data_IF_054785806862
#
_entry.id   IF_054785806862
#
_cell.length_a   1.000
_cell.length_b   1.000
_cell.length_c   1.000
_cell.angle_alpha   90.00
_cell.angle_beta   90.00
_cell.angle_gamma   90.00
#
_symmetry.space_group_name_H-M   'P 1'
#
loop_
_entity.id
_entity.type
_entity.pdbx_description
1 polymer ?
#
# COMPACT_ATOMS: atom_id res chain seq x y z
N UNK A 1 -15.35 3.70 0.72
CA UNK A 1 -14.00 3.27 0.06
C UNK A 1 -13.43 2.46 0.85
N UNK A 2 -13.03 0.97 0.22
CA UNK A 2 -12.36 -0.13 1.22
C UNK A 2 -10.72 -0.05 1.12
N UNK A 3 -10.14 0.88 0.25
CA UNK A 3 -8.55 1.35 0.18
C UNK A 3 -8.18 2.43 0.51
N UNK A 4 -6.77 2.62 0.11
CA UNK A 4 -6.45 3.80 0.78
C UNK A 4 -5.83 4.82 -0.64
N UNK A 5 -5.97 3.89 -1.40
CA UNK A 5 -4.78 4.95 -2.68
C UNK A 5 -5.81 5.83 -3.45
N UNK A 6 -7.35 5.29 -3.93
CA UNK A 6 -8.39 5.73 -4.41
C UNK A 6 -8.18 6.85 -4.07
N UNK A 7 -8.51 7.08 -2.47
CA UNK A 7 -8.75 8.67 -1.79
C UNK A 7 -7.76 9.46 -2.13
N UNK A 8 -6.12 8.67 -1.77
CA UNK A 8 -4.95 9.64 -2.00
C UNK A 8 -4.53 10.21 -2.78
N UNK A 9 -5.07 9.92 -4.18
CA UNK A 9 -5.23 10.01 -5.72
C UNK A 9 -6.02 10.68 -5.87
N UNK A 10 -7.20 10.77 -5.21
CA UNK A 10 -8.06 11.89 -5.27
C UNK A 10 -8.02 13.19 -4.50
N UNK A 11 -7.07 13.13 -3.35
CA UNK A 11 -6.69 14.41 -2.07
C UNK A 11 -5.61 14.59 -2.94
N UNK A 12 -4.50 14.30 -3.84
CA UNK A 12 -3.58 15.07 -4.73
C UNK A 12 -4.06 15.33 -5.92
N UNK A 13 -5.27 15.03 -6.70
CA UNK A 13 -5.92 15.58 -7.59
C UNK A 13 -6.62 17.04 -7.19
N UNK A 14 -7.23 16.72 -5.96
CA UNK A 14 -7.70 18.18 -5.83
C UNK A 14 -6.98 19.04 -5.62
N UNK A 15 -6.15 18.99 -5.07
CA UNK A 15 -4.98 19.69 -4.87
C UNK A 15 -4.01 20.34 -5.58
N UNK A 16 -3.85 19.93 -7.24
CA UNK A 16 -3.05 20.18 -8.18
C UNK A 16 -4.27 20.46 -9.16
N UNK A 17 -5.87 20.20 -8.83
CA UNK A 17 -6.85 20.49 -9.47
C UNK A 17 -7.20 22.40 -8.97
N UNK A 18 -7.16 22.92 -7.59
CA UNK A 18 -7.27 23.69 -7.09
C UNK A 18 -6.07 25.03 -7.57
N UNK A 19 -5.13 25.18 -8.20
CA UNK A 19 -4.14 25.68 -8.92
C UNK A 19 -4.43 25.72 -10.24
N UNK A 20 -5.50 25.01 -10.86
CA UNK A 20 -5.02 24.49 -12.35
C UNK A 20 -5.19 25.65 -13.32
N UNK A 21 -6.07 27.49 -13.01
CA UNK A 21 -6.04 27.98 -13.54
C UNK A 21 -4.86 28.43 -13.55
N UNK A 22 -3.54 28.53 -12.65
CA UNK A 22 -2.21 28.69 -13.01
C UNK A 22 -1.26 28.50 -13.51
N UNK A 23 -0.94 26.67 -13.55
CA UNK A 23 -0.26 26.09 -13.91
C UNK A 23 -0.60 25.52 -15.34
N UNK A 24 -2.12 25.27 -15.09
CA UNK A 24 -2.36 24.33 -16.31
C UNK A 24 -2.70 22.95 -16.43
N UNK A 25 -2.34 22.60 -15.72
CA UNK A 25 -1.97 20.94 -14.94
C UNK A 25 -3.52 20.31 -14.77
N UNK A 26 -3.96 19.56 -15.36
CA UNK A 26 -5.21 18.86 -14.74
C UNK A 26 -5.19 17.43 -14.95
N UNK A 27 -5.40 16.92 -13.41
CA UNK A 27 -5.32 15.62 -12.63
C UNK A 27 -6.72 14.76 -12.55
N UNK A 28 -6.60 13.47 -12.82
CA UNK A 28 -7.79 12.85 -12.57
C UNK A 28 -7.52 11.35 -11.88
N UNK A 29 -8.53 10.84 -11.26
CA UNK A 29 -7.61 9.69 -10.37
C UNK A 29 -8.41 8.33 -11.03
N UNK A 30 -7.96 7.27 -11.35
CA UNK A 30 -8.49 6.33 -11.62
C UNK A 30 -8.55 4.77 -11.07
N UNK A 31 -9.59 4.01 -10.68
CA UNK A 31 -9.04 2.70 -9.56
C UNK A 31 -8.92 1.85 -10.65
N UNK A 32 -7.53 0.96 -9.92
CA UNK A 32 -6.79 0.02 -10.58
C UNK A 32 -6.82 -1.37 -9.52
N UNK A 33 -5.89 -2.31 -10.29
CA UNK A 33 -5.89 -3.38 -9.50
C UNK A 33 -4.65 -3.33 -8.67
N UNK A 34 -4.32 -2.35 -8.23
CA UNK A 34 -2.92 -1.67 -7.18
C UNK A 34 -1.38 -1.86 -7.86
N UNK A 35 -0.53 -1.84 -6.86
CA UNK A 35 0.96 -1.67 -6.91
C UNK A 35 1.49 -1.85 -8.40
N UNK A 36 1.36 -3.35 -8.53
CA UNK A 36 1.89 -4.00 -9.86
C UNK A 36 1.87 -3.44 -10.88
N UNK A 37 0.31 -3.62 -11.03
CA UNK A 37 -0.36 -2.89 -12.53
C UNK A 37 -0.41 -1.45 -12.29
N UNK A 38 -0.22 -0.51 -11.25
CA UNK A 38 0.33 0.77 -11.63
C UNK A 38 1.70 0.73 -12.19
N UNK A 39 2.54 0.09 -11.45
CA UNK A 39 3.86 0.29 -12.27
C UNK A 39 4.14 -0.25 -13.70
N UNK A 40 3.53 -1.25 -14.09
CA UNK A 40 3.20 -1.90 -15.31
C UNK A 40 2.72 -0.93 -16.41
N UNK A 41 1.57 -0.15 -16.03
CA UNK A 41 0.52 0.85 -16.73
C UNK A 41 1.30 2.39 -16.94
N UNK A 42 2.25 2.56 -15.73
CA UNK A 42 3.48 3.90 -15.66
C UNK A 42 4.32 3.43 -16.63
N UNK A 43 4.87 2.27 -16.93
CA UNK A 43 5.63 1.99 -18.20
C UNK A 43 5.28 1.82 -19.30
N UNK A 44 4.04 1.49 -19.70
CA UNK A 44 3.71 1.48 -20.63
C UNK A 44 3.32 3.11 -21.18
N UNK A 45 3.46 4.19 -20.42
CA UNK A 45 3.00 5.56 -20.53
C UNK A 45 0.95 5.69 -20.57
N UNK A 46 0.90 4.43 -20.21
CA UNK A 46 -0.76 4.65 -20.23
C UNK A 46 -1.39 5.47 -18.61
N UNK A 47 -0.13 5.28 -17.45
CA UNK A 47 -0.82 6.41 -16.66
C UNK A 47 0.35 6.98 -16.11
N UNK A 48 0.11 8.54 -16.14
CA UNK A 48 1.35 9.38 -15.56
C UNK A 48 1.83 8.73 -14.37
N UNK A 49 1.23 8.66 -13.60
CA UNK A 49 1.33 8.92 -12.19
C UNK A 49 0.73 7.40 -11.33
N UNK A 50 1.11 7.19 -10.39
CA UNK A 50 0.45 6.05 -9.63
C UNK A 50 0.60 5.78 -8.13
N UNK A 51 0.15 5.28 -6.85
CA UNK A 51 0.23 4.63 -5.94
C UNK A 51 0.90 3.61 -6.21
N UNK A 52 2.40 3.24 -5.58
CA UNK A 52 2.86 2.38 -5.54
C UNK A 52 3.53 2.00 -4.20
N UNK A 53 3.97 0.50 -3.85
CA UNK A 53 4.76 -0.05 -2.77
C UNK A 53 5.89 0.15 -2.89
N UNK A 54 6.48 0.91 -1.15
CA UNK A 54 8.64 0.76 -1.78
C UNK A 54 8.70 -0.59 -2.03
N UNK A 55 8.59 -1.88 -1.58
CA UNK A 55 8.86 -3.05 -1.81
C UNK A 55 8.57 -3.50 -3.78
N UNK A 56 7.41 -3.10 -4.34
CA UNK A 56 6.92 -3.23 -5.61
C UNK A 56 7.85 -2.29 -6.23
N UNK A 57 8.41 -0.99 -5.59
CA UNK A 57 9.55 -0.51 -6.69
C UNK A 57 10.87 -0.67 -6.93
N UNK A 58 11.11 -1.66 -5.82
CA UNK A 58 12.45 -2.42 -5.50
C UNK A 58 12.21 -3.78 -6.55
N UNK A 59 11.49 -4.50 -6.15
CA UNK A 59 10.89 -5.66 -7.49
C UNK A 59 10.95 -4.93 -9.18
N UNK A 60 10.27 -4.24 -9.30
CA UNK A 60 9.99 -3.48 -10.51
C UNK A 60 11.41 -3.04 -11.07
N UNK A 61 12.50 -2.69 -10.25
CA UNK A 61 13.71 -1.94 -10.83
C UNK A 61 14.50 -2.98 -10.54
N UNK A 62 14.65 -4.07 -10.23
CA UNK A 62 15.33 -5.37 -10.14
C UNK A 62 14.55 -6.53 -10.62
N UNK A 63 14.04 -6.41 -11.62
CA UNK A 63 13.30 -7.92 -12.25
C UNK A 63 12.63 -8.97 -11.52
N UNK A 64 12.29 -8.68 -9.91
CA UNK A 64 12.39 -9.98 -9.13
C UNK A 64 10.37 -9.96 -9.00
N UNK A 65 10.48 -11.82 -8.47
CA UNK A 65 9.14 -11.72 -8.29
C UNK A 65 7.96 -11.63 -8.98
N UNK A 66 7.04 -10.70 -8.80
CA UNK A 66 6.13 -10.25 -9.68
C UNK A 66 6.16 -9.96 -11.28
N UNK A 67 7.75 -9.23 -11.02
CA UNK A 67 8.32 -8.29 -12.18
C UNK A 67 9.28 -9.66 -13.35
N UNK A 68 9.37 -10.97 -12.68
CA UNK A 68 10.66 -11.63 -13.06
C UNK A 68 10.75 -11.85 -14.65
N UNK A 69 9.34 -11.61 -15.01
CA UNK A 69 9.30 -12.21 -16.81
C UNK A 69 9.67 -10.32 -17.72
N UNK A 70 9.88 -9.13 -16.87
CA UNK A 70 9.97 -7.90 -17.28
C UNK A 70 11.68 -7.42 -16.82
N UNK A 71 11.71 -6.67 -17.79
CA UNK A 71 12.55 -6.37 -17.90
C UNK A 71 13.36 -5.36 -16.73
N UNK A 72 14.04 -4.92 -15.73
CA UNK A 72 14.56 -3.91 -15.17
C UNK A 72 13.67 -2.43 -15.18
N UNK A 73 13.63 -2.18 -14.26
CA UNK A 73 12.69 -0.64 -14.51
C UNK A 73 13.55 0.42 -14.14
N UNK A 74 14.27 0.80 -14.89
CA UNK A 74 15.15 1.82 -14.57
C UNK A 74 14.69 3.41 -14.49
N UNK A 75 13.56 3.39 -15.26
CA UNK A 75 12.69 4.55 -15.67
C UNK A 75 11.87 4.64 -14.61
N UNK A 76 11.58 4.09 -13.11
CA UNK A 76 10.95 4.38 -12.35
C UNK A 76 11.66 5.74 -11.63
N UNK A 77 10.56 6.37 -10.95
CA UNK A 77 11.12 7.64 -10.03
C UNK A 77 10.14 7.90 -8.92
N UNK A 78 10.38 7.99 -8.02
CA UNK A 78 10.14 8.44 -6.67
C UNK A 78 9.34 9.87 -6.71
N UNK A 79 8.28 10.03 -6.24
CA UNK A 79 8.46 11.89 -6.18
C UNK A 79 8.12 11.85 -4.28
N UNK A 80 6.84 11.31 -3.92
CA UNK A 80 6.94 11.59 -2.25
C UNK A 80 6.19 10.30 -2.00
N UNK A 81 6.25 10.02 -0.22
CA UNK A 81 5.60 8.75 0.06
C UNK A 81 4.69 8.99 0.46
N UNK A 82 3.93 8.33 1.34
CA UNK A 82 2.72 8.57 1.84
C UNK A 82 2.15 7.99 3.08
N UNK A 83 1.37 6.95 3.76
CA UNK A 83 2.03 6.08 5.12
C UNK A 83 2.13 5.06 5.01
N UNK A 84 2.25 4.82 6.07
CA UNK A 84 2.42 2.58 6.12
C UNK A 84 1.79 2.19 5.66
N UNK A 85 1.95 1.22 5.36
CA UNK A 85 1.05 0.09 5.28
C UNK A 85 0.91 -1.59 5.85
N UNK A 86 0.68 -1.70 6.95
CA UNK A 86 0.47 -2.23 7.93
C UNK A 86 -0.09 -3.82 7.11
N UNK A 87 0.32 -4.76 7.30
CA UNK A 87 -0.79 -5.79 7.34
C UNK A 87 -1.44 -6.11 8.19
N UNK A 88 -3.03 -6.44 7.15
CA UNK A 88 -3.95 -7.16 8.20
C UNK A 88 -4.42 -8.31 7.43
N UNK A 89 -3.82 -9.40 8.70
CA UNK A 89 -4.39 -10.82 8.78
C UNK A 89 -5.58 -10.90 9.34
N UNK A 90 -6.98 -10.70 8.57
CA UNK A 90 -8.40 -10.74 9.23
C UNK A 90 -8.64 -11.96 9.08
N UNK A 91 -9.13 -12.69 10.19
CA UNK A 91 -9.79 -14.46 10.50
C UNK A 91 -10.74 -14.33 11.33
N UNK A 92 -11.84 -15.16 10.89
CA UNK A 92 -12.74 -15.34 11.50
C UNK A 92 -12.60 -16.29 12.58
N UNK A 93 -13.39 -15.44 13.97
CA UNK A 93 -12.72 -16.17 14.94
C UNK A 93 -13.30 -17.90 14.95
N UNK A 94 -14.49 -18.35 14.69
CA UNK A 94 -14.34 -20.11 14.64
C UNK A 94 -13.59 -20.34 13.60
N UNK A 95 -12.90 -19.86 12.83
CA UNK A 95 -12.32 -20.97 12.10
C UNK A 95 -10.91 -21.74 12.61
N UNK A 96 -10.62 -20.99 13.83
CA UNK A 96 -9.63 -22.12 14.73
C UNK A 96 -8.05 -21.76 14.39
N UNK A 97 -8.18 -20.16 13.55
CA UNK A 97 -6.78 -19.63 12.94
C UNK A 97 -6.21 -19.14 14.31
N UNK A 98 -5.08 -18.82 14.62
CA UNK A 98 -4.08 -18.36 15.72
C UNK A 98 -2.52 -17.61 15.05
N UNK A 99 -2.22 -18.52 13.74
CA UNK A 99 -1.02 -17.72 13.33
C UNK A 99 -1.52 -18.28 11.64
N UNK A 100 -0.51 -17.49 10.88
CA UNK A 100 -0.36 -17.48 9.50
C UNK A 100 -0.27 -19.43 9.04
N UNK A 101 0.05 -20.01 9.86
CA UNK A 101 0.63 -21.60 9.66
C UNK A 101 -1.28 -22.35 10.12
N UNK A 102 -1.94 -21.80 10.45
CA UNK A 102 -3.12 -22.44 11.05
C UNK A 102 -4.11 -22.34 9.69
N UNK A 103 -3.76 -21.55 8.38
CA UNK A 103 -4.59 -20.76 7.47
C UNK A 103 -4.33 -22.47 6.60
N UNK A 104 -3.28 -23.35 7.20
CA UNK A 104 -3.48 -24.87 5.94
C UNK A 104 -4.63 -25.11 5.99
N UNK A 105 -5.26 -26.04 5.00
CA UNK A 105 -6.74 -26.48 4.65
C UNK A 105 -7.57 -24.90 4.93
N UNK A 106 -7.28 -24.58 5.15
CA UNK A 106 -8.33 -23.29 5.36
C UNK A 106 -8.73 -22.55 3.60
N UNK A 107 -10.05 -21.60 4.00
CA UNK A 107 -10.24 -20.58 2.31
C UNK A 107 -9.33 -19.33 2.77
N UNK A 108 -8.68 -19.25 2.02
CA UNK A 108 -7.62 -17.86 2.54
C UNK A 108 -7.92 -17.01 1.24
N UNK A 109 -8.38 -15.76 1.50
CA UNK A 109 -7.86 -14.56 0.44
C UNK A 109 -6.39 -13.95 0.52
N UNK A 110 -5.93 -14.01 -0.45
CA UNK A 110 -4.15 -14.03 -0.57
C UNK A 110 -4.28 -12.55 -1.21
N UNK A 111 -5.39 -11.87 -1.73
CA UNK A 111 -5.45 -10.53 -2.33
C UNK A 111 -5.29 -11.10 -4.08
N UNK A 112 -6.04 -9.88 -5.14
CA UNK A 112 -6.49 -10.01 -6.23
C UNK A 112 -4.73 -9.93 -7.27
N UNK A 113 -4.97 -10.44 -8.11
CA UNK A 113 -3.64 -10.25 -8.91
C UNK A 113 -3.02 -8.78 -9.72
N UNK A 114 -1.91 -8.75 -9.58
CA UNK A 114 -1.13 -7.42 -9.46
C UNK A 114 -1.38 -6.11 -8.49
N UNK A 115 -1.92 -6.48 -7.63
CA UNK A 115 -1.65 -5.96 -6.06
C UNK A 115 -0.40 -5.96 -5.16
N UNK A 116 -0.38 -4.80 -4.16
CA UNK A 116 0.54 -4.88 -3.71
C UNK A 116 0.11 -5.71 -2.46
N UNK A 117 -0.87 -6.02 -1.93
CA UNK A 117 -1.08 -6.68 -0.97
C UNK A 117 -0.65 -8.70 -1.76
N UNK A 118 -0.82 -8.94 -2.34
CA UNK A 118 -0.52 -10.34 -3.21
C UNK A 118 0.77 -10.35 -3.29
N UNK A 119 1.60 -9.06 -3.76
CA UNK A 119 2.86 -9.06 -3.19
C UNK A 119 3.00 -9.44 -1.81
N UNK A 120 3.02 -8.60 -0.49
CA UNK A 120 3.05 -9.34 0.67
C UNK A 120 2.57 -10.29 1.10
N UNK A 121 1.57 -10.79 0.61
CA UNK A 121 0.93 -12.06 1.05
C UNK A 121 1.90 -13.44 0.55
N UNK A 122 2.18 -13.23 -0.58
CA UNK A 122 3.94 -14.25 -0.98
C UNK A 122 4.76 -14.27 0.13
N UNK A 123 5.09 -12.80 0.33
CA UNK A 123 6.10 -12.68 1.17
C UNK A 123 6.07 -13.35 2.86
N UNK A 124 4.82 -12.79 3.37
CA UNK A 124 4.33 -13.58 4.48
C UNK A 124 3.97 -15.06 4.36
N UNK A 125 3.72 -15.82 3.72
CA UNK A 125 3.49 -17.27 3.35
C UNK A 125 4.76 -17.67 3.23
N UNK A 126 5.54 -17.25 2.53
CA UNK A 126 7.28 -17.65 2.64
C UNK A 126 7.85 -18.09 3.49
N UNK A 127 7.44 -16.69 4.40
CA UNK A 127 8.40 -16.51 5.78
C UNK A 127 7.60 -17.36 6.73
N UNK A 128 5.83 -17.96 7.02
CA UNK A 128 5.44 -19.28 7.14
C UNK A 128 5.57 -19.88 6.86
N UNK A 129 6.08 -20.43 6.04
CA UNK A 129 6.64 -22.16 5.02
C UNK A 129 5.38 -22.51 4.38
N UNK A 130 4.61 -21.68 3.97
CA UNK A 130 2.94 -22.36 3.70
C UNK A 130 2.96 -21.63 2.13
N UNK A 131 2.08 -22.41 1.32
CA UNK A 131 2.05 -21.89 0.09
C UNK A 131 0.81 -21.65 -0.27
N UNK A 132 -0.30 -21.43 -1.91
CA UNK A 132 -1.43 -21.16 -1.98
C UNK A 132 -2.12 -22.69 -2.01
N UNK A 133 -1.17 -23.77 -2.54
CA UNK A 133 -1.56 -25.38 -2.27
C UNK A 133 -1.60 -25.83 -1.42
N UNK A 134 -1.28 -24.95 -0.09
CA UNK A 134 -1.59 -25.88 1.25
C UNK A 134 -3.04 -25.54 1.79
N UNK A 135 -3.45 -24.28 1.02
CA UNK A 135 -4.87 -24.03 1.15
C UNK A 135 -5.86 -24.59 0.68
N UNK A 136 -7.22 -25.26 1.53
CA UNK A 136 -8.23 -25.59 0.83
C UNK A 136 -9.03 -24.59 0.20
N UNK A 137 -8.56 -23.05 -0.30
CA UNK A 137 -9.42 -22.18 -1.57
C UNK A 137 -8.28 -21.31 -1.19
N UNK A 138 -8.01 -20.58 -2.51
CA UNK A 138 -7.08 -19.62 -2.21
C UNK A 138 -7.51 -18.48 -2.98
N UNK A 139 -8.11 -17.42 -2.45
CA UNK A 139 -9.27 -16.83 -3.08
C UNK A 139 -8.50 -15.31 -3.57
N UNK A 140 -9.13 -14.86 -4.69
CA UNK A 140 -8.24 -13.51 -5.57
C UNK A 140 -9.40 -11.94 -5.30
N UNK A 141 -9.92 -12.16 -4.11
CA UNK A 141 -10.64 -11.02 -3.95
C UNK A 141 -10.33 -9.65 -3.95
N UNK A 142 -10.71 -8.21 -4.40
CA UNK A 142 -10.10 -7.53 -4.09
C UNK A 142 -11.08 -7.07 -2.63
N UNK A 143 -9.93 -5.61 -2.10
CA UNK A 143 -10.61 -5.33 -1.11
C UNK A 143 -12.10 -4.89 -0.43
N UNK A 144 -13.13 -4.58 -1.42
CA UNK A 144 -14.68 -4.12 -1.43
C UNK A 144 -15.27 -5.51 -1.05
N UNK A 145 -14.54 -7.11 -1.59
CA UNK A 145 -15.00 -8.27 -1.11
C UNK A 145 -14.97 -9.08 -0.19
N UNK A 146 -13.68 -8.46 0.79
CA UNK A 146 -13.31 -9.68 1.20
C UNK A 146 -13.66 -9.38 2.76
N UNK A 147 -14.57 -8.46 3.17
CA UNK A 147 -15.16 -8.24 4.33
C UNK A 147 -17.01 -8.84 4.53
N UNK A 148 -17.08 -9.13 3.39
CA UNK A 148 -18.39 -9.76 2.78
C UNK A 148 -18.23 -11.02 2.60
N UNK A 149 -17.13 -11.39 2.08
CA UNK A 149 -16.69 -12.71 1.95
C UNK A 149 -16.14 -13.40 3.47
N UNK A 150 -15.87 -12.89 4.16
CA UNK A 150 -15.43 -13.20 5.59
C UNK A 150 -16.56 -13.40 5.94
N UNK A 151 -17.73 -12.34 6.54
CA UNK A 151 -18.86 -12.96 7.14
C UNK A 151 -19.59 -13.73 6.70
N UNK A 152 -20.03 -13.84 5.14
CA UNK A 152 -20.42 -14.86 4.52
C UNK A 152 -20.18 -16.29 4.76
N UNK A 153 -18.80 -16.00 5.61
CA UNK A 153 -18.17 -17.52 5.45
C UNK A 153 -17.83 -18.19 4.42
N UNK A 154 -17.67 -17.45 3.48
CA UNK A 154 -16.75 -17.92 1.94
C UNK A 154 -15.52 -18.20 1.63
N UNK A 155 -14.98 -17.38 2.75
CA UNK A 155 -13.37 -17.14 3.47
C UNK A 155 -12.96 -17.51 5.00
N UNK A 156 -12.12 -18.00 5.26
CA UNK A 156 -11.97 -17.99 6.74
C UNK A 156 -10.96 -17.01 7.28
N UNK A 157 -9.80 -16.70 6.22
CA UNK A 157 -9.28 -15.49 6.10
C UNK A 157 -9.08 -14.69 4.88
N UNK A 158 -8.59 -13.31 5.10
CA UNK A 158 -8.07 -12.46 3.84
C UNK A 158 -7.08 -11.59 5.13
N UNK A 159 -6.28 -11.85 3.74
CA UNK A 159 -4.67 -11.13 3.67
C UNK A 159 -4.67 -9.98 3.19
N UNK A 160 -4.58 -8.64 4.05
CA UNK A 160 -4.80 -7.14 3.46
C UNK A 160 -3.78 -6.57 3.35
N UNK A 161 -3.30 -5.02 2.95
CA UNK A 161 -2.30 -4.45 3.04
C UNK A 161 -2.79 -3.06 3.13
N UNK A 162 -3.27 -2.54 4.11
CA UNK A 162 -3.51 -0.55 3.89
C UNK A 162 -2.91 0.50 5.01
N UNK A 163 -2.98 1.54 4.73
CA UNK A 163 -2.75 2.60 5.51
C UNK A 163 -4.43 2.57 6.57
N UNK A 164 -3.66 2.88 7.97
CA UNK A 164 -4.82 3.30 8.59
C UNK A 164 -5.19 4.41 9.16
N UNK A 165 -6.10 4.86 9.38
CA UNK A 165 -7.70 3.43 9.07
C UNK A 165 -7.59 3.43 8.31
N UNK A 166 -7.81 2.08 7.58
CA UNK A 166 -8.92 1.30 6.49
C UNK A 166 -10.65 1.07 6.11
N UNK A 167 -10.99 1.27 5.44
CA UNK A 167 -12.32 0.76 5.11
C UNK A 167 -13.14 -0.83 5.33
N UNK A 168 -11.78 -1.88 4.55
CA UNK A 168 -12.17 -3.07 4.38
C UNK A 168 -12.00 -3.52 5.85
N UNK A 169 -10.78 -3.48 6.42
CA UNK A 169 -10.72 -3.88 8.11
C UNK A 169 -11.83 -3.39 9.01
N UNK A 170 -12.32 -2.01 8.72
CA UNK A 170 -13.50 -1.37 9.85
C UNK A 170 -14.80 -2.23 9.62
N UNK A 171 -14.76 -2.65 8.29
CA UNK A 171 -16.08 -3.36 8.19
C UNK A 171 -16.50 -4.68 8.54
N UNK A 172 -15.18 -5.88 7.93
CA UNK A 172 -15.19 -6.78 8.96
C UNK A 172 -15.36 -6.85 10.24
N UNK A 173 -14.57 -6.67 10.84
CA UNK A 173 -14.72 -5.89 12.53
C UNK A 173 -15.93 -6.03 12.78
N UNK A 174 -16.85 -4.70 12.20
CA UNK A 174 -17.89 -3.95 12.21
C UNK A 174 -19.21 -5.29 12.80
N UNK A 175 -18.94 -5.94 11.18
CA UNK A 175 -20.02 -6.66 10.71
C UNK A 175 -20.19 -7.99 11.25
N UNK A 176 -18.90 -8.53 11.28
CA UNK A 176 -18.85 -10.06 12.03
C UNK A 176 -17.64 -10.48 12.77
N UNK A 177 -17.81 -11.89 13.64
CA UNK A 177 -16.73 -11.72 15.01
C UNK A 177 -15.34 -12.02 13.64
N UNK A 178 -14.66 -11.42 13.59
CA UNK A 178 -13.55 -10.85 12.93
C UNK A 178 -12.41 -10.40 13.75
N UNK A 179 -11.14 -11.58 14.17
CA UNK A 179 -10.04 -10.88 14.86
C UNK A 179 -8.78 -10.37 13.76
N UNK A 180 -7.91 -8.98 13.76
CA UNK A 180 -6.57 -9.52 13.41
C UNK A 180 -5.72 -10.39 13.79
N UNK A 181 -4.80 -11.23 13.13
CA UNK A 181 -3.77 -11.50 13.71
C UNK A 181 -2.60 -10.96 14.17
N UNK A 182 -2.09 -10.78 15.16
CA UNK A 182 -0.50 -10.29 15.80
C UNK A 182 0.25 -11.13 14.77
N UNK A 183 1.33 -10.32 14.23
CA UNK A 183 2.19 -11.15 13.64
C UNK A 183 3.94 -11.36 13.80
N UNK A 184 4.04 -11.36 15.36
CA UNK A 184 5.05 -11.05 16.07
C UNK A 184 6.05 -12.56 15.75
N UNK A 185 5.28 -13.82 15.73
CA UNK A 185 5.12 -15.04 15.15
C UNK A 185 5.38 -15.34 14.17
N UNK A 186 4.91 -14.63 12.68
CA UNK A 186 5.05 -14.81 11.48
C UNK A 186 6.26 -14.96 10.91
N UNK A 187 7.79 -15.39 11.53
CA UNK A 187 8.43 -14.96 11.04
C UNK A 187 9.02 -13.20 10.34
N UNK A 188 8.47 -12.87 11.29
CA UNK A 188 8.55 -11.10 10.94
C UNK A 188 10.11 -11.01 10.74
N UNK A 189 10.57 -10.97 11.99
CA UNK A 189 11.62 -10.26 11.92
C UNK A 189 13.00 -10.65 10.87
N UNK A 190 12.68 -12.06 10.49
CA UNK A 190 13.44 -12.83 9.12
C UNK A 190 13.59 -11.63 7.56
N UNK A 191 12.20 -11.09 7.54
CA UNK A 191 11.69 -10.31 6.64
C UNK A 191 12.12 -9.03 6.66
N UNK A 192 12.32 -8.58 8.13
CA UNK A 192 12.66 -7.16 8.68
C UNK A 192 14.07 -6.94 8.13
N UNK A 193 15.12 -8.15 8.66
CA UNK A 193 16.27 -8.31 8.31
C UNK A 193 17.01 -8.50 6.88
N UNK A 194 16.06 -9.69 6.30
CA UNK A 194 16.44 -9.24 4.63
C UNK A 194 15.99 -8.17 4.04
N UNK A 195 15.29 -7.72 4.45
CA UNK A 195 14.86 -6.50 2.90
C UNK A 195 14.20 -5.26 3.34
N UNK A 196 15.18 -3.81 3.64
CA UNK A 196 14.87 -2.82 3.90
C UNK A 196 13.48 -1.92 3.19
N UNK A 197 13.10 -2.70 2.47
CA UNK A 197 11.81 -2.11 1.88
C UNK A 197 10.62 -2.06 3.16
N UNK A 198 10.54 -2.74 4.03
CA UNK A 198 9.64 -3.37 4.66
C UNK A 198 10.01 -2.62 6.41
N UNK A 199 9.11 -2.31 7.33
CA UNK A 199 9.04 -1.72 8.18
C UNK A 199 8.75 -2.84 9.09
N UNK A 200 8.77 -2.77 10.62
CA UNK A 200 7.52 -3.18 11.68
C UNK A 200 6.59 -1.73 11.59
N UNK A 201 5.44 -2.26 11.96
CA UNK A 201 4.22 -1.50 12.08
C UNK A 201 3.55 -1.95 13.43
N UNK A 202 2.48 -1.15 13.74
CA UNK A 202 1.90 -1.20 15.12
C UNK A 202 0.19 -1.09 14.58
N UNK A 203 -0.86 -1.49 14.25
CA UNK A 203 -2.16 -1.41 14.37
C UNK A 203 -2.41 -1.36 15.72
N UNK A 204 -2.74 0.14 16.07
CA UNK A 204 -3.14 1.02 17.58
C UNK A 204 -3.98 -0.19 18.17
N UNK A 205 -4.16 -0.15 19.26
CA UNK A 205 -5.58 -0.44 20.23
C UNK A 205 -6.56 -0.14 20.11
N UNK A 206 -7.70 0.09 19.93
CA UNK A 206 -9.12 0.65 19.73
C UNK A 206 -9.16 1.55 18.29
N UNK A 207 -8.80 1.18 17.46
CA UNK A 207 -8.67 1.58 16.22
C UNK A 207 -10.19 0.60 15.42
N UNK A 208 -9.83 -0.79 15.96
CA UNK A 208 -10.75 -1.18 15.08
C UNK A 208 -11.96 -2.03 16.05
N UNK A 209 -13.38 -2.49 16.14
CA UNK A 209 -13.90 -3.85 16.63
C UNK A 209 -12.85 -4.85 17.41
N UNK A 210 -12.98 -5.05 18.35
CA UNK A 210 -12.28 -6.24 19.11
C UNK A 210 -10.31 -6.38 18.67
N UNK A 211 -9.90 -4.85 18.93
CA UNK A 211 -8.68 -4.95 18.72
C UNK A 211 -8.65 -4.01 20.02
N UNK A 212 -8.62 -4.75 21.16
CA UNK A 212 -7.87 -3.65 22.67
C UNK A 212 -7.06 -3.71 23.13
N UNK A 213 -6.06 -4.28 22.09
CA UNK A 213 -4.46 -4.04 22.13
C UNK A 213 -4.31 -3.85 21.09
N UNK A 214 -2.27 -3.07 20.85
CA UNK A 214 -1.27 -3.06 19.96
C UNK A 214 -1.81 -4.29 19.34
N UNK A 215 -1.36 -4.29 18.28
CA UNK A 215 -1.01 -5.68 17.02
C UNK A 215 -0.14 -5.35 16.17
N UNK A 216 1.19 -5.68 16.83
CA UNK A 216 2.09 -6.41 16.09
C UNK A 216 2.01 -6.20 14.65
N UNK A 217 2.59 -5.96 13.72
CA UNK A 217 2.67 -6.07 12.22
C UNK A 217 3.63 -5.61 11.35
N UNK A 218 3.66 -5.20 9.95
CA UNK A 218 5.09 -4.78 9.12
C UNK A 218 4.54 -4.81 7.93
N UNK A 219 4.95 -3.77 6.96
CA UNK A 219 5.05 -3.59 5.82
C UNK A 219 5.74 -2.56 5.17
N UNK A 220 5.70 -2.19 3.92
CA UNK A 220 5.96 -1.15 3.04
C UNK A 220 5.32 0.22 3.60
N UNK A 221 5.31 1.21 2.98
CA UNK A 221 5.35 2.44 2.96
C UNK A 221 4.38 2.82 1.37
N UNK A 222 3.20 2.79 1.63
CA UNK A 222 2.76 3.74 0.34
C UNK A 222 3.84 5.05 -0.45
N UNK A 223 4.05 5.13 -1.78
CA UNK A 223 4.83 5.80 -2.28
C UNK A 223 4.08 6.25 -3.50
N UNK A 224 4.00 7.39 -3.97
CA UNK A 224 3.89 8.15 -5.41
C UNK A 224 4.86 8.11 -6.04
N UNK A 225 5.30 7.54 -7.37
CA UNK A 225 5.66 7.70 -8.17
C UNK A 225 5.11 7.63 -9.77
N UNK A 226 6.27 7.95 -10.51
CA UNK A 226 6.24 8.14 -12.39
C UNK A 226 7.14 7.34 -12.82
N UNK A 227 7.46 7.73 -14.11
CA UNK A 227 8.18 7.29 -15.40
C UNK A 227 9.55 8.82 -15.17
N UNK A 228 10.30 8.39 -15.45
CA UNK A 228 11.52 9.50 -15.77
C UNK A 228 11.24 9.97 -16.85
N UNK A 229 10.79 9.95 -18.06
CA UNK A 229 10.19 11.10 -19.35
C UNK A 229 8.97 11.59 -18.37
N UNK A 230 8.44 11.63 -17.39
CA UNK A 230 7.54 12.42 -16.98
C UNK A 230 7.86 14.17 -17.16
N UNK A 231 7.17 15.01 -17.23
CA UNK A 231 7.44 16.57 -17.51
C UNK A 231 7.54 16.72 -15.81
N UNK A 232 9.19 17.46 -16.11
CA UNK A 232 9.95 18.08 -14.34
C UNK A 232 9.14 19.06 -14.37
N UNK A 233 8.33 19.90 -15.06
CA UNK A 233 7.32 20.69 -14.68
C UNK A 233 5.81 20.40 -14.03
N UNK A 234 5.62 19.63 -14.67
CA UNK A 234 4.29 19.12 -14.25
C UNK A 234 4.52 18.07 -12.86
N UNK A 235 5.58 17.26 -12.54
CA UNK A 235 5.97 16.93 -10.83
C UNK A 235 6.50 17.80 -9.90
N UNK A 236 7.03 18.83 -10.57
CA UNK A 236 7.23 19.88 -9.47
C UNK A 236 6.04 20.80 -9.27
N UNK A 237 5.09 21.09 -10.20
CA UNK A 237 3.85 21.61 -9.93
C UNK A 237 2.55 20.87 -8.77
N UNK A 238 3.20 19.03 -9.07
CA UNK A 238 2.61 18.03 -8.27
C UNK A 238 2.41 18.03 -7.43
N UNK A 239 4.46 18.22 -6.56
CA UNK A 239 4.94 18.50 -5.17
C UNK A 239 4.54 19.41 -4.85
N UNK A 240 4.78 20.90 -5.57
CA UNK A 240 4.41 22.38 -4.75
C UNK A 240 3.01 22.08 -4.14
N UNK A 241 1.67 21.81 -5.08
CA UNK A 241 0.35 21.84 -4.66
C UNK A 241 0.04 21.08 -3.61
N UNK A 242 1.04 19.72 -3.28
CA UNK A 242 0.48 18.97 -2.06
C UNK A 242 1.24 19.85 -0.55
N UNK A 243 2.48 20.50 -0.54
CA UNK A 243 3.39 20.47 0.17
C UNK A 243 3.05 21.75 0.73
N UNK A 244 2.46 22.85 -0.24
CA UNK A 244 1.71 24.24 0.23
C UNK A 244 0.86 24.14 0.74
N UNK A 245 -0.11 22.78 0.63
CA UNK A 245 -1.65 22.88 1.16
C UNK A 245 -1.55 22.01 1.86
N UNK A 246 -0.30 21.49 2.87
CA UNK A 246 -0.21 20.19 3.66
C UNK A 246 -1.19 19.95 4.66
N UNK A 247 -1.20 20.82 5.50
CA UNK A 247 -2.20 20.66 6.24
C UNK A 247 -3.85 20.34 5.56
N UNK A 248 -4.54 21.09 4.41
CA UNK A 248 -5.31 20.55 3.94
C UNK A 248 -4.80 19.49 3.62
N UNK A 249 -4.11 18.75 2.88
CA UNK A 249 -3.47 17.79 2.60
C UNK A 249 -4.29 16.37 3.44
N UNK A 250 -3.83 16.74 4.44
CA UNK A 250 -3.48 15.88 5.50
C UNK A 250 -5.06 15.99 6.29
N UNK A 251 -6.24 16.57 6.08
CA UNK A 251 -7.21 16.52 6.50
C UNK A 251 -8.61 15.34 5.28
N UNK A 252 -7.81 15.34 4.37
CA UNK A 252 -8.51 14.87 3.20
C UNK A 252 -8.80 13.20 3.50
N UNK A 253 -7.64 12.93 3.95
CA UNK A 253 -8.13 11.16 4.84
C UNK A 253 -7.52 11.11 6.32
N UNK A 254 -8.12 9.96 6.86
CA UNK A 254 -7.75 10.41 8.32
C UNK A 254 -6.17 9.24 8.40
N UNK A 255 -5.54 8.52 7.17
CA UNK A 255 -4.40 8.06 6.90
C UNK A 255 -3.83 8.96 6.94
N UNK A 256 -3.72 10.08 6.66
CA UNK A 256 -2.66 11.57 6.69
C UNK A 256 -2.56 11.82 6.97
N UNK A 257 -3.24 12.10 8.72
CA UNK A 257 -3.02 12.27 9.96
C UNK A 257 -1.48 12.42 10.79
N UNK A 258 -0.78 11.77 10.56
CA UNK A 258 0.53 11.85 10.54
C UNK A 258 1.44 11.56 10.34
N UNK A 259 0.99 12.59 8.78
CA UNK A 259 2.32 12.73 7.62
C UNK A 259 3.47 14.04 8.11
N UNK A 260 4.64 13.71 8.18
CA UNK A 260 5.31 14.99 8.03
C UNK A 260 5.84 14.57 6.45
N UNK A 261 6.56 16.09 6.19
CA UNK A 261 7.10 16.47 5.05
C UNK A 261 8.61 15.92 5.35
N UNK A 262 8.95 15.90 6.30
CA UNK A 262 10.56 15.28 5.97
C UNK A 262 10.64 13.52 5.87
N UNK A 263 9.58 12.89 6.74
CA UNK A 263 9.63 11.52 5.79
C UNK A 263 9.32 11.10 4.72
N UNK A 264 8.01 12.04 4.49
CA UNK A 264 7.61 11.86 2.63
C UNK A 264 8.72 12.30 1.82
N UNK A 265 9.89 12.89 2.12
CA UNK A 265 10.74 12.92 1.16
C UNK A 265 12.01 12.31 0.88
N UNK A 266 11.97 11.27 2.35
CA UNK A 266 13.14 10.19 2.32
C UNK A 266 12.56 8.90 2.32
N UNK A 267 11.13 8.46 3.03
CA UNK A 267 11.29 7.30 4.01
C UNK A 267 10.63 6.34 2.66
N UNK A 268 11.28 4.80 2.42
CA UNK A 268 10.43 4.46 0.97
C UNK A 268 10.18 4.42 -0.13
N UNK A 269 11.33 5.21 -0.41
CA UNK A 269 11.65 6.01 -1.59
C UNK A 269 12.78 5.09 -2.30
N UNK A 270 12.14 4.07 -2.38
CA UNK A 270 13.19 2.99 -3.02
C UNK A 270 13.52 3.31 -4.61
N UNK A 271 12.89 4.09 -5.27
CA UNK A 271 13.08 4.27 -6.17
C UNK A 271 13.97 5.62 -6.78
N UNK A 272 15.02 6.27 -7.13
CA UNK A 272 15.55 7.58 -7.79
C UNK A 272 14.47 8.56 -7.59
N UNK A 273 14.69 9.66 -6.80
CA UNK A 273 13.56 11.06 -6.59
C UNK A 273 13.54 11.43 -8.61
N UNK A 274 12.17 12.15 -8.63
CA UNK A 274 12.37 12.70 -9.69
C UNK A 274 12.56 13.92 -9.75
N UNK A 275 13.55 14.45 -11.01
CA UNK A 275 14.24 16.02 -10.78
C UNK A 275 13.13 17.09 -10.75
N UNK A 276 12.25 17.11 -11.37
CA UNK A 276 10.97 18.00 -10.91
C UNK A 276 10.91 17.70 -9.32
N UNK A 277 10.95 16.71 -8.31
CA UNK A 277 10.25 16.56 -6.73
C UNK A 277 11.65 16.95 -6.10
N UNK A 278 12.88 17.11 -6.69
CA UNK A 278 14.25 16.86 -6.00
C UNK A 278 14.52 18.34 -6.16
N UNK A 279 13.87 19.16 -7.23
CA UNK A 279 14.06 20.74 -7.35
C UNK A 279 13.21 21.73 -6.51
N UNK A 280 11.71 21.24 -5.91
CA UNK A 280 11.16 21.71 -5.16
C UNK A 280 11.70 21.18 -3.37
N UNK A 281 11.87 19.87 -3.33
CA UNK A 281 12.33 19.80 -2.14
C UNK A 281 14.46 20.52 -1.44
N UNK A 282 14.93 21.10 -2.70
CA UNK A 282 16.35 22.26 -2.95
C UNK A 282 16.16 23.01 -2.50
N UNK A 283 14.66 23.86 -2.77
CA UNK A 283 13.82 24.90 -2.82
C UNK A 283 13.39 24.90 -1.32
N UNK A 284 13.06 24.55 -0.60
CA UNK A 284 12.30 24.17 0.33
C UNK A 284 13.62 24.24 1.68
N UNK A 285 14.54 23.70 0.85
CA UNK A 285 15.63 23.50 2.10
C UNK A 285 15.89 21.95 2.82
N UNK A 286 15.17 20.80 2.34
CA UNK A 286 15.16 19.74 2.46
C UNK A 286 16.04 18.77 1.94
N UNK A 287 16.64 18.95 0.79
CA UNK A 287 17.65 18.68 0.02
C UNK A 287 18.93 19.44 0.16
#
# INVERSE_FOLDING_TARGET
MTGVYYPTGGAICRLVNKGRKEHGVRCSVESTGGSVYNTRTIREGELDFGVVQSDVQVQAMNSQRSFKDDAPYDGLRSVFSVHPEPLHVMVRADAGINSVADMKGKRVNIGNPGSGTRVLANVLMDAAGVTPDDFGLAAELKSSEQAAALCDGKIDAAIWAAGLPNGSTMEATSTCDVKVLDLTTSGTDKVLAENTAYAAATIPGGLYPGNEGDIASWGPKATFVTDAGASDEVVYVLVKSIFENFDDFKKLHPAFGRLTQEEMVKDGLSAPLHPGAVKYYKEQGWM
#
